data_IF_862733746657
#
_entry.id   IF_862733746657
#
_cell.length_a   1.000
_cell.length_b   1.000
_cell.length_c   1.000
_cell.angle_alpha   90.00
_cell.angle_beta   90.00
_cell.angle_gamma   90.00
#
_symmetry.space_group_name_H-M   'P 1'
#
loop_
_entity.id
_entity.type
_entity.pdbx_description
1 polymer ?
#
# COMPACT_ATOMS: atom_id res chain seq x y z
N UNK A 1 -19.73 -57.56 22.33
CA UNK A 1 -20.96 -56.20 22.56
C UNK A 1 -20.63 -55.19 21.55
N UNK A 2 -20.93 -54.99 20.27
CA UNK A 2 -20.70 -53.91 19.24
C UNK A 2 -22.13 -52.95 19.66
N UNK A 3 -22.22 -51.88 20.00
CA UNK A 3 -23.67 -50.81 19.99
C UNK A 3 -23.02 -50.60 18.34
N UNK A 4 -25.01 -50.36 17.93
CA UNK A 4 -24.96 -49.80 16.73
C UNK A 4 -24.93 -48.70 15.98
N UNK A 5 -23.94 -47.89 15.47
CA UNK A 5 -24.12 -46.86 15.40
C UNK A 5 -25.08 -46.01 14.42
N UNK A 6 -26.25 -45.07 15.30
CA UNK A 6 -27.26 -44.89 14.22
C UNK A 6 -26.81 -43.58 13.44
N UNK A 7 -27.20 -43.99 12.06
CA UNK A 7 -27.10 -43.19 11.15
C UNK A 7 -28.26 -41.77 11.22
N UNK A 8 -27.61 -40.98 11.25
CA UNK A 8 -28.78 -39.91 11.36
C UNK A 8 -29.20 -39.37 9.78
N UNK A 9 -30.05 -39.47 9.55
CA UNK A 9 -31.04 -38.96 8.21
C UNK A 9 -31.19 -37.81 7.42
N UNK A 10 -30.12 -37.62 6.27
CA UNK A 10 -30.23 -36.62 6.00
C UNK A 10 -31.32 -35.70 5.87
N UNK A 11 -31.99 -34.51 6.77
CA UNK A 11 -33.34 -34.09 6.00
C UNK A 11 -33.39 -33.48 4.91
N UNK A 12 -34.22 -33.61 3.84
CA UNK A 12 -34.27 -32.95 2.40
C UNK A 12 -34.60 -32.06 2.58
N UNK A 13 -33.86 -30.92 2.01
CA UNK A 13 -34.27 -29.76 2.26
C UNK A 13 -35.10 -29.53 0.98
N UNK A 14 -36.07 -28.61 1.16
CA UNK A 14 -37.27 -28.62 0.53
C UNK A 14 -37.17 -27.52 -0.98
N UNK A 15 -37.44 -27.72 -1.66
CA UNK A 15 -36.96 -27.65 -3.25
C UNK A 15 -37.13 -25.79 -3.87
N UNK A 16 -37.75 -25.09 -2.87
CA UNK A 16 -37.74 -23.40 -2.66
C UNK A 16 -36.76 -23.23 -2.13
N UNK A 17 -36.07 -23.44 -0.67
CA UNK A 17 -34.32 -23.20 0.07
C UNK A 17 -33.37 -23.83 -1.28
N UNK A 18 -33.71 -24.65 -2.46
CA UNK A 18 -32.69 -24.74 -3.12
C UNK A 18 -32.83 -23.69 -4.15
N UNK A 19 -33.66 -22.90 -4.77
CA UNK A 19 -33.63 -22.12 -5.25
C UNK A 19 -33.18 -20.63 -4.77
N UNK A 20 -33.65 -20.26 -3.51
CA UNK A 20 -32.93 -19.42 -2.93
C UNK A 20 -31.70 -19.55 -2.38
N UNK A 21 -30.79 -20.66 -2.46
CA UNK A 21 -29.73 -20.85 -2.17
C UNK A 21 -28.60 -20.75 -3.41
N UNK A 22 -29.64 -20.79 -5.13
CA UNK A 22 -29.19 -21.19 -6.08
C UNK A 22 -28.83 -19.21 -6.25
N UNK A 23 -29.91 -18.80 -6.22
CA UNK A 23 -30.22 -17.21 -6.51
C UNK A 23 -28.71 -16.47 -5.56
N UNK A 24 -28.81 -16.43 -3.96
CA UNK A 24 -28.08 -15.80 -3.41
C UNK A 24 -26.15 -15.94 -3.48
N UNK A 25 -25.87 -17.56 -3.65
CA UNK A 25 -24.76 -18.08 -4.41
C UNK A 25 -24.16 -17.13 -5.31
N UNK A 26 -25.04 -17.14 -6.34
CA UNK A 26 -24.89 -16.12 -7.67
C UNK A 26 -24.08 -14.79 -7.30
N UNK A 27 -25.26 -13.96 -6.80
CA UNK A 27 -24.48 -12.56 -6.28
C UNK A 27 -23.35 -12.36 -5.41
N UNK A 28 -23.30 -13.92 -4.27
CA UNK A 28 -21.78 -13.35 -3.81
C UNK A 28 -20.70 -13.64 -4.73
N UNK A 29 -20.79 -14.77 -5.71
CA UNK A 29 -19.84 -15.21 -6.35
C UNK A 29 -19.57 -13.63 -7.20
N UNK A 30 -20.57 -13.17 -8.02
CA UNK A 30 -20.47 -11.97 -8.62
C UNK A 30 -20.13 -10.93 -7.66
N UNK A 31 -20.21 -10.62 -6.38
CA UNK A 31 -19.53 -9.56 -5.48
C UNK A 31 -18.27 -10.12 -5.21
N UNK A 32 -17.49 -11.11 -5.04
CA UNK A 32 -15.87 -11.35 -5.31
C UNK A 32 -15.67 -11.31 -6.32
N UNK A 33 -16.04 -11.60 -7.60
CA UNK A 33 -15.16 -10.76 -8.42
C UNK A 33 -15.74 -9.30 -9.05
N UNK A 34 -16.31 -8.79 -8.52
CA UNK A 34 -16.45 -7.11 -8.45
C UNK A 34 -15.37 -6.72 -7.53
N UNK A 35 -14.85 -7.66 -5.74
CA UNK A 35 -14.24 -6.99 -4.96
C UNK A 35 -12.46 -7.53 -6.05
N UNK A 36 -12.43 -8.47 -6.55
CA UNK A 36 -11.21 -8.71 -7.17
C UNK A 36 -10.81 -7.83 -7.91
N UNK A 37 -12.02 -7.84 -9.68
CA UNK A 37 -11.97 -6.97 -9.74
C UNK A 37 -11.47 -5.20 -9.58
N UNK A 38 -12.17 -5.20 -8.83
CA UNK A 38 -12.19 -4.17 -8.24
C UNK A 38 -10.64 -3.45 -7.30
N UNK A 39 -10.05 -4.41 -6.73
CA UNK A 39 -8.98 -4.61 -6.03
C UNK A 39 -7.10 -4.32 -7.33
N UNK A 40 -8.05 -5.35 -8.63
CA UNK A 40 -7.27 -5.36 -9.50
C UNK A 40 -7.27 -4.20 -10.63
N UNK A 41 -8.40 -3.65 -10.72
CA UNK A 41 -8.78 -2.22 -11.88
C UNK A 41 -8.10 -1.01 -10.67
N UNK A 42 -7.98 -1.07 -9.26
CA UNK A 42 -7.36 0.16 -8.78
C UNK A 42 -6.25 0.14 -8.40
N UNK A 43 -5.44 -1.38 -8.40
CA UNK A 43 -3.95 -1.48 -8.57
C UNK A 43 -3.67 -1.20 -10.22
N UNK A 44 -4.43 -1.55 -10.82
CA UNK A 44 -3.89 -1.32 -12.40
C UNK A 44 -4.13 0.31 -12.57
N UNK A 45 -4.69 1.10 -11.90
CA UNK A 45 -4.80 2.28 -12.12
C UNK A 45 -2.86 3.00 -12.39
N UNK A 46 -2.59 3.26 -13.59
CA UNK A 46 -0.89 3.47 -13.38
C UNK A 46 -1.10 5.11 -12.36
N UNK A 47 0.07 5.11 -12.11
CA UNK A 47 0.37 6.73 -11.61
C UNK A 47 0.60 7.82 -12.25
N UNK A 48 0.98 7.78 -13.53
CA UNK A 48 0.81 8.02 -14.49
C UNK A 48 -0.52 8.81 -15.11
N UNK A 49 -1.46 7.53 -14.90
CA UNK A 49 -2.76 8.18 -15.42
C UNK A 49 -3.51 9.47 -14.68
N UNK A 50 -2.95 8.48 -13.14
CA UNK A 50 -3.58 9.78 -11.77
C UNK A 50 -3.08 10.81 -12.39
N UNK A 51 -1.60 11.05 -12.22
CA UNK A 51 -0.95 12.31 -12.40
C UNK A 51 -1.15 13.00 -13.73
N UNK A 52 -1.93 12.64 -14.50
CA UNK A 52 -2.35 13.37 -16.11
C UNK A 52 -3.89 13.82 -15.44
N UNK A 53 -4.43 13.03 -14.86
CA UNK A 53 -5.75 13.86 -13.97
C UNK A 53 -5.98 15.08 -12.91
N UNK A 54 -4.29 14.80 -12.04
CA UNK A 54 -4.61 15.79 -11.19
C UNK A 54 -3.05 17.07 -11.56
N UNK A 55 -2.85 16.97 -12.38
CA UNK A 55 -1.58 18.07 -13.36
C UNK A 55 -2.37 19.08 -13.82
N UNK A 56 -2.23 20.13 -13.30
CA UNK A 56 -2.60 21.37 -13.31
C UNK A 56 -2.67 22.07 -14.60
N UNK A 57 -1.86 21.51 -15.63
CA UNK A 57 -1.78 22.14 -16.79
C UNK A 57 -3.23 21.58 -17.42
N UNK A 58 -4.16 20.80 -17.33
CA UNK A 58 -5.43 20.76 -18.02
C UNK A 58 -6.81 21.70 -17.63
N UNK A 59 -6.05 22.75 -17.86
CA UNK A 59 -6.78 23.91 -17.70
C UNK A 59 -7.53 24.85 -19.30
N UNK A 60 -7.48 24.10 -19.79
CA UNK A 60 -8.42 24.26 -21.31
C UNK A 60 -9.22 23.42 -22.01
N UNK A 61 -9.78 22.16 -21.51
CA UNK A 61 -10.69 21.22 -22.53
C UNK A 61 -12.13 21.45 -21.57
N UNK A 62 -12.67 22.32 -22.34
CA UNK A 62 -14.50 21.85 -22.62
C UNK A 62 -15.00 21.16 -22.44
N UNK A 63 -16.39 21.11 -21.74
CA UNK A 63 -17.17 20.47 -21.07
C UNK A 63 -17.38 19.11 -21.54
N UNK A 64 -18.29 18.78 -20.82
CA UNK A 64 -18.61 16.85 -21.29
C UNK A 64 -17.46 16.06 -20.85
N UNK A 65 -17.83 15.41 -19.65
CA UNK A 65 -18.72 14.79 -19.61
C UNK A 65 -18.83 14.45 -17.51
N UNK A 66 -20.22 15.07 -16.72
CA UNK A 66 -19.90 14.66 -15.89
C UNK A 66 -20.57 13.51 -15.30
N UNK A 67 -19.35 12.38 -15.42
CA UNK A 67 -19.72 10.87 -15.12
C UNK A 67 -20.63 10.58 -14.20
N UNK A 68 -21.65 9.83 -14.13
CA UNK A 68 -22.38 9.52 -13.23
C UNK A 68 -21.72 8.83 -11.96
N UNK A 69 -21.42 9.05 -10.65
CA UNK A 69 -20.79 8.82 -9.34
C UNK A 69 -20.89 6.97 -9.66
N UNK A 70 -19.34 7.19 -9.82
CA UNK A 70 -18.86 5.82 -10.21
C UNK A 70 -19.06 5.37 -8.59
N UNK A 71 -19.93 4.29 -7.92
CA UNK A 71 -20.46 3.77 -6.77
C UNK A 71 -19.18 3.27 -6.29
N UNK A 72 -18.42 3.79 -4.79
CA UNK A 72 -16.89 3.64 -4.16
C UNK A 72 -17.00 1.69 -4.10
N UNK A 73 -16.60 1.23 -4.13
CA UNK A 73 -16.08 -0.19 -3.40
C UNK A 73 -16.45 0.11 -2.17
N UNK A 74 -17.18 -1.45 -1.76
CA UNK A 74 -17.48 -1.49 -0.18
C UNK A 74 -16.66 -1.06 0.52
N UNK A 75 -15.32 -1.66 0.11
CA UNK A 75 -14.22 -1.92 0.61
C UNK A 75 -13.61 0.04 1.45
N UNK A 76 -13.49 0.44 0.29
CA UNK A 76 -12.95 1.85 0.71
C UNK A 76 -14.16 2.76 0.86
N UNK A 77 -15.65 2.53 1.03
CA UNK A 77 -16.63 3.24 1.32
C UNK A 77 -16.63 4.14 2.86
N UNK A 78 -16.88 2.79 3.93
CA UNK A 78 -16.30 3.33 5.28
C UNK A 78 -14.60 4.46 5.66
N UNK A 79 -13.81 4.22 4.61
CA UNK A 79 -12.61 4.55 5.40
C UNK A 79 -12.99 5.94 4.04
N UNK A 80 -13.52 6.27 3.16
CA UNK A 80 -13.92 7.67 2.73
C UNK A 80 -15.08 8.17 3.70
N UNK A 81 -15.76 8.07 4.04
CA UNK A 81 -16.79 8.41 5.37
C UNK A 81 -16.07 9.03 5.69
N UNK A 82 -15.46 8.35 6.99
CA UNK A 82 -14.27 8.23 7.97
C UNK A 82 -13.73 9.74 7.90
N UNK A 83 -13.24 9.64 6.47
CA UNK A 83 -12.14 10.81 5.74
C UNK A 83 -12.77 12.16 5.45
N UNK A 84 -13.94 11.82 5.01
CA UNK A 84 -15.06 13.10 4.90
C UNK A 84 -15.54 13.71 6.33
N UNK A 85 -16.01 12.75 7.50
CA UNK A 85 -16.11 13.62 9.02
C UNK A 85 -14.99 13.81 9.28
N UNK A 86 -13.79 13.88 9.27
CA UNK A 86 -12.70 14.71 9.40
C UNK A 86 -12.37 15.75 8.31
N UNK A 87 -12.64 15.90 7.62
CA UNK A 87 -12.52 17.25 6.93
C UNK A 87 -14.13 18.12 7.15
N UNK A 88 -14.69 17.85 8.26
CA UNK A 88 -15.88 18.63 8.44
C UNK A 88 -17.02 18.45 7.72
N UNK A 89 -17.22 16.70 7.31
CA UNK A 89 -18.24 16.43 6.50
C UNK A 89 -18.61 16.97 5.30
N UNK A 90 -17.28 17.04 4.38
CA UNK A 90 -17.47 17.60 2.65
C UNK A 90 -17.52 16.40 2.50
N UNK A 91 -17.87 16.38 1.17
CA UNK A 91 -17.98 14.58 0.49
C UNK A 91 -16.92 14.46 -0.32
N UNK A 92 -16.12 13.95 0.01
CA UNK A 92 -14.98 13.67 -0.72
C UNK A 92 -15.33 12.69 -2.32
N UNK A 93 -14.83 12.99 -3.62
CA UNK A 93 -14.82 12.63 -4.64
C UNK A 93 -14.48 11.30 -4.68
N UNK A 94 -15.43 9.79 -5.21
CA UNK A 94 -15.08 8.99 -5.59
C UNK A 94 -14.07 8.44 -6.60
N UNK A 95 -13.44 9.28 -7.69
CA UNK A 95 -12.44 9.05 -8.57
C UNK A 95 -11.49 9.39 -7.53
N UNK A 96 -11.25 10.19 -6.42
CA UNK A 96 -10.42 10.85 -5.81
C UNK A 96 -9.80 9.95 -4.80
N UNK A 97 -10.85 9.36 -4.24
CA UNK A 97 -10.87 8.22 -3.60
C UNK A 97 -10.18 7.37 -3.72
N UNK A 98 -10.50 6.87 -5.14
CA UNK A 98 -10.27 5.35 -6.04
C UNK A 98 -8.63 5.84 -6.21
N UNK A 99 -8.31 6.81 -6.50
CA UNK A 99 -6.74 7.45 -6.87
C UNK A 99 -5.84 7.34 -5.50
N UNK A 100 -6.17 8.02 -4.57
CA UNK A 100 -5.54 7.77 -3.41
C UNK A 100 -5.90 6.22 -2.56
N UNK A 101 -6.35 5.77 -2.84
CA UNK A 101 -6.54 4.46 -3.17
C UNK A 101 -5.36 3.59 -3.69
N UNK A 102 -4.89 3.70 -5.19
CA UNK A 102 -4.53 3.12 -5.60
C UNK A 102 -3.18 3.19 -5.55
N UNK A 103 -2.66 4.78 -5.05
CA UNK A 103 -1.02 5.51 -4.70
C UNK A 103 -0.96 4.78 -3.58
N UNK A 104 -1.80 4.44 -2.37
CA UNK A 104 -1.78 3.80 -0.85
C UNK A 104 -1.22 1.75 -1.43
N UNK A 105 -1.90 1.49 -2.20
CA UNK A 105 -1.59 0.26 -2.55
C UNK A 105 -0.39 -0.31 -3.33
N UNK A 106 -0.11 1.07 -4.46
CA UNK A 106 1.29 0.94 -5.13
C UNK A 106 2.55 1.46 -4.82
N UNK A 107 2.29 2.16 -3.54
CA UNK A 107 3.88 2.36 -2.44
C UNK A 107 4.37 0.92 -1.94
N UNK A 108 4.08 0.09 -1.93
CA UNK A 108 4.07 -1.39 -1.23
C UNK A 108 3.83 -1.32 0.32
N UNK A 109 2.83 -0.49 0.76
CA UNK A 109 2.30 -0.57 1.97
C UNK A 109 1.53 -1.93 1.91
N UNK A 110 1.76 -2.63 3.31
CA UNK A 110 0.86 -3.97 3.45
C UNK A 110 -0.18 -3.38 3.91
N UNK A 111 -1.44 -4.46 3.57
CA UNK A 111 -3.04 -4.30 3.96
C UNK A 111 -2.93 -3.89 5.69
N UNK A 112 -2.32 -4.51 6.07
CA UNK A 112 -1.70 -4.29 7.75
C UNK A 112 -1.54 -2.61 7.81
N UNK A 113 -0.64 -2.75 6.96
CA UNK A 113 0.07 -0.76 6.95
C UNK A 113 -1.44 -0.05 7.28
N UNK A 114 -1.79 -0.39 6.24
CA UNK A 114 -3.30 0.45 5.23
C UNK A 114 -4.30 0.58 6.47
N UNK A 115 -4.65 -0.76 6.68
CA UNK A 115 -5.41 -0.85 8.04
C UNK A 115 -5.14 -0.32 9.40
N UNK A 116 -3.69 -0.27 9.29
CA UNK A 116 -2.98 0.24 10.87
C UNK A 116 -3.38 2.20 10.61
N UNK A 117 -3.00 2.50 9.31
CA UNK A 117 -3.40 4.02 9.03
C UNK A 117 -4.90 4.42 9.13
N UNK A 118 -5.64 3.53 8.54
CA UNK A 118 -7.26 3.99 8.32
C UNK A 118 -7.59 3.96 10.18
N UNK A 119 -7.02 3.06 11.03
CA UNK A 119 -7.70 2.90 12.14
C UNK A 119 -6.96 4.26 12.99
N UNK A 120 -5.97 4.33 12.79
CA UNK A 120 -5.05 5.69 13.35
C UNK A 120 -5.50 6.57 12.71
N UNK A 121 -6.69 6.93 11.45
CA UNK A 121 -6.94 8.21 11.34
C UNK A 121 -8.14 8.94 12.40
N UNK A 122 -6.96 9.37 12.88
CA UNK A 122 -7.83 10.22 14.32
C UNK A 122 -6.83 11.90 14.02
N UNK A 123 -7.37 12.89 15.01
CA UNK A 123 -6.35 14.12 14.67
C UNK A 123 -5.84 14.26 16.23
N UNK A 124 -6.67 12.99 17.22
CA UNK A 124 -5.59 13.16 18.97
C UNK A 124 -4.44 12.40 19.14
N UNK A 125 -3.89 12.03 17.83
CA UNK A 125 -2.51 11.57 18.43
C UNK A 125 -1.62 11.87 18.95
N UNK A 126 -1.12 11.00 19.60
CA UNK A 126 0.57 10.99 20.44
C UNK A 126 1.47 11.52 19.27
N UNK A 127 2.33 12.39 19.42
CA UNK A 127 3.57 12.66 18.77
C UNK A 127 4.24 11.48 18.26
N UNK A 128 4.38 10.56 19.14
CA UNK A 128 5.12 9.37 18.95
C UNK A 128 4.61 8.76 17.85
N UNK A 129 3.01 8.58 17.43
CA UNK A 129 2.63 7.08 17.04
C UNK A 129 2.60 8.37 15.43
N UNK A 130 2.18 10.03 15.50
CA UNK A 130 2.03 10.47 13.82
C UNK A 130 3.61 10.49 13.40
N UNK A 131 4.75 10.65 14.50
CA UNK A 131 6.36 10.13 14.15
C UNK A 131 6.36 8.99 13.59
N UNK A 132 5.73 7.80 13.73
CA UNK A 132 5.73 6.59 13.42
C UNK A 132 4.98 6.40 12.12
N UNK A 133 3.88 7.15 12.05
CA UNK A 133 3.03 7.37 10.84
C UNK A 133 3.71 7.72 10.00
N UNK A 134 4.73 8.87 9.91
CA UNK A 134 5.26 9.71 9.15
C UNK A 134 6.47 8.70 8.63
N UNK A 135 6.96 8.29 9.43
CA UNK A 135 8.12 7.42 9.27
C UNK A 135 7.80 6.14 7.92
N UNK A 136 6.54 5.69 8.57
CA UNK A 136 5.93 4.42 7.75
C UNK A 136 5.86 5.05 6.36
N UNK A 137 5.07 6.23 6.34
CA UNK A 137 4.83 6.61 4.99
C UNK A 137 5.72 7.14 4.35
N UNK A 138 6.68 7.57 4.53
CA UNK A 138 8.11 8.19 3.81
C UNK A 138 9.09 7.16 3.80
N UNK A 139 9.28 6.11 4.33
CA UNK A 139 9.65 4.68 3.76
C UNK A 139 8.95 3.98 2.54
N UNK A 140 7.51 4.27 2.15
CA UNK A 140 7.15 3.68 1.49
C UNK A 140 6.56 4.46 -0.04
N UNK A 141 6.26 5.56 0.52
CA UNK A 141 5.51 6.34 -0.41
C UNK A 141 6.96 7.21 -1.39
N UNK A 142 6.94 7.15 -2.71
CA UNK A 142 7.71 7.63 -3.34
C UNK A 142 7.73 9.16 -3.01
N UNK A 143 8.63 10.22 -4.08
CA UNK A 143 8.47 11.86 -3.72
C UNK A 143 7.28 11.87 -4.61
N UNK A 144 7.39 11.17 -5.83
CA UNK A 144 6.29 11.66 -6.52
C UNK A 144 4.90 10.77 -6.32
N UNK A 145 4.46 10.07 -5.49
CA UNK A 145 3.35 9.54 -4.86
C UNK A 145 2.89 10.44 -3.68
N UNK A 146 3.96 11.03 -3.26
CA UNK A 146 3.56 11.72 -2.30
C UNK A 146 3.21 13.27 -3.08
N UNK A 147 3.79 13.73 -3.80
CA UNK A 147 3.10 15.48 -4.52
C UNK A 147 1.90 14.58 -5.18
N UNK A 148 1.50 13.69 -5.75
CA UNK A 148 -0.11 13.51 -6.27
C UNK A 148 -0.96 13.32 -5.14
N UNK A 149 -0.61 12.77 -3.69
CA UNK A 149 -1.42 12.36 -2.32
C UNK A 149 -1.72 14.10 -2.18
N UNK A 150 -0.75 15.05 -2.25
CA UNK A 150 -0.87 16.16 -1.85
C UNK A 150 -1.53 17.17 -2.58
N UNK A 151 -1.50 16.69 -4.18
CA UNK A 151 -2.46 17.34 -5.31
C UNK A 151 -3.97 17.00 -5.05
N UNK A 152 -3.94 15.87 -4.69
CA UNK A 152 -5.30 15.29 -4.55
C UNK A 152 -5.93 15.68 -3.16
N UNK A 153 -5.13 16.18 -2.27
CA UNK A 153 -6.24 15.96 -0.65
C UNK A 153 -6.46 17.83 -0.82
N UNK A 154 -5.44 18.70 -1.67
CA UNK A 154 -5.48 20.10 -1.57
C UNK A 154 -6.71 20.47 -1.72
N UNK A 155 -7.18 20.29 -2.69
CA UNK A 155 -8.73 20.37 -3.19
C UNK A 155 -9.75 20.79 -1.78
N UNK A 156 -9.40 19.90 -0.73
CA UNK A 156 -10.55 19.17 0.38
C UNK A 156 -9.61 20.07 1.57
N UNK A 157 -8.62 20.65 1.24
CA UNK A 157 -8.26 21.90 2.61
C UNK A 157 -7.07 21.15 2.97
N UNK A 158 -6.48 19.96 2.64
CA UNK A 158 -5.61 19.29 3.57
C UNK A 158 -4.04 19.22 2.84
N UNK A 159 -3.24 20.28 3.42
CA UNK A 159 -1.97 19.28 2.88
C UNK A 159 -1.10 18.55 2.98
N UNK A 160 -1.88 17.53 4.02
CA UNK A 160 -0.73 16.60 4.22
C UNK A 160 0.99 16.85 4.71
N UNK A 161 1.00 17.28 5.46
CA UNK A 161 1.77 17.98 6.56
C UNK A 161 2.95 17.00 6.99
N UNK A 162 1.63 15.73 7.47
CA UNK A 162 2.68 14.68 8.17
C UNK A 162 3.30 14.18 6.89
N UNK A 163 3.72 14.39 5.44
CA UNK A 163 4.52 13.89 4.41
C UNK A 163 5.56 14.72 4.12
N UNK A 164 5.65 15.84 5.03
CA UNK A 164 6.75 16.95 4.89
C UNK A 164 7.78 16.64 6.31
N UNK A 165 9.20 16.08 5.95
CA UNK A 165 10.13 15.71 6.65
C UNK A 165 10.36 16.85 7.67
N UNK A 166 10.54 17.93 7.06
CA UNK A 166 10.65 19.31 7.42
C UNK A 166 10.01 19.82 8.82
N UNK A 167 8.77 19.38 8.38
CA UNK A 167 7.76 19.92 8.91
C UNK A 167 7.56 19.71 10.83
N UNK A 168 7.19 20.61 11.72
CA UNK A 168 7.64 20.19 13.26
C UNK A 168 6.28 19.16 12.95
N UNK A 169 6.56 17.84 13.74
CA UNK A 169 5.40 16.77 13.82
C UNK A 169 4.29 17.12 14.56
N UNK A 170 4.65 18.00 15.90
CA UNK A 170 3.63 18.46 16.62
C UNK A 170 2.77 19.55 16.76
N UNK A 171 3.00 19.80 15.21
CA UNK A 171 1.91 20.92 14.41
C UNK A 171 1.16 19.73 13.75
N UNK A 172 1.23 18.99 13.52
CA UNK A 172 0.27 18.08 12.67
C UNK A 172 -0.30 18.16 13.32
N UNK A 173 -2.16 18.27 12.95
CA UNK A 173 -3.60 17.80 13.30
C UNK A 173 -3.92 18.73 14.41
N UNK A 174 -3.19 20.16 14.31
CA UNK A 174 -3.41 21.03 15.45
C UNK A 174 -4.91 21.95 15.23
N UNK A 175 -5.77 21.62 15.49
CA UNK A 175 -7.06 22.15 15.66
C UNK A 175 -7.32 23.75 16.02
N UNK A 176 -6.73 24.36 16.83
CA UNK A 176 -6.99 25.54 16.90
C UNK A 176 -6.97 26.51 16.14
N UNK A 177 -7.41 27.94 15.58
CA UNK A 177 -7.10 27.94 14.47
C UNK A 177 -5.86 29.04 15.12
N UNK A 178 -6.31 29.57 16.26
CA UNK A 178 -4.83 30.63 16.28
C UNK A 178 -3.76 29.69 16.36
N UNK A 179 -3.38 28.78 16.91
CA UNK A 179 -2.41 28.39 17.06
C UNK A 179 -2.15 27.05 15.44
N UNK A 180 -2.97 26.65 14.62
CA UNK A 180 -2.94 26.61 13.23
C UNK A 180 -2.48 28.02 12.62
N UNK A 181 -2.69 29.38 12.57
CA UNK A 181 -1.90 30.96 12.27
C UNK A 181 -0.73 30.78 12.43
N UNK A 182 -0.23 30.69 14.21
CA UNK A 182 0.97 30.82 14.67
C UNK A 182 1.86 29.86 14.34
N UNK A 183 1.55 29.00 13.93
CA UNK A 183 2.65 27.72 13.59
C UNK A 183 2.71 27.93 11.46
N UNK A 184 1.81 28.34 11.37
CA UNK A 184 2.03 28.57 9.73
C UNK A 184 2.91 30.00 9.99
N UNK A 185 3.23 31.02 10.44
CA UNK A 185 3.69 31.90 10.28
C UNK A 185 5.07 31.87 10.37
N UNK A 186 5.27 30.66 11.83
CA UNK A 186 6.67 30.25 12.20
C UNK A 186 7.40 29.86 11.06
N UNK A 187 6.69 28.34 10.50
CA UNK A 187 6.80 27.54 9.32
C UNK A 187 6.91 28.71 7.92
N UNK A 188 6.61 30.26 7.93
CA UNK A 188 6.66 30.58 6.78
C UNK A 188 8.29 31.30 7.07
N UNK A 189 8.75 31.50 8.04
CA UNK A 189 9.59 32.48 8.71
C UNK A 189 11.42 31.01 8.54
N UNK A 190 10.96 29.77 9.04
CA UNK A 190 11.67 28.82 8.63
C UNK A 190 12.36 28.18 7.20
N UNK A 191 10.98 28.20 6.37
CA UNK A 191 11.46 28.42 5.02
C UNK A 191 12.15 29.42 4.49
N UNK A 192 11.75 30.60 5.04
CA UNK A 192 12.60 31.80 4.20
C UNK A 192 14.54 31.67 5.21
N UNK A 193 14.53 31.39 6.05
CA UNK A 193 15.90 30.81 6.41
C UNK A 193 16.50 30.02 5.93
N UNK A 194 15.93 28.78 5.60
CA UNK A 194 16.23 27.85 5.01
C UNK A 194 16.68 27.91 3.44
N UNK A 195 16.13 29.02 3.07
CA UNK A 195 16.64 29.35 1.83
C UNK A 195 17.84 30.40 1.76
N UNK A 196 18.22 30.59 2.92
CA UNK A 196 19.37 32.23 2.50
C UNK A 196 20.91 31.42 3.03
N UNK A 197 21.26 30.30 3.10
CA UNK A 197 22.27 29.62 3.52
C UNK A 197 23.02 29.13 3.01
N UNK A 198 23.50 29.22 1.55
CA UNK A 198 24.44 28.78 0.69
C UNK A 198 24.93 30.44 -0.30
N UNK A 199 25.94 30.74 0.50
CA UNK A 199 26.89 32.43 -0.25
C UNK A 199 28.24 32.81 0.91
N UNK A 200 28.89 31.64 0.75
CA UNK A 200 30.20 32.14 1.35
C UNK A 200 31.04 31.98 0.31
N UNK A 201 31.58 33.03 -0.19
CA UNK A 201 33.03 33.28 -0.38
C UNK A 201 33.87 32.52 -1.35
N UNK A 202 33.76 32.11 -2.64
CA UNK A 202 35.10 31.85 -3.48
C UNK A 202 35.17 32.93 -4.64
N UNK A 203 36.36 33.44 -4.74
CA UNK A 203 36.85 34.60 -5.30
C UNK A 203 36.18 34.45 -6.86
N UNK A 204 35.92 35.75 -7.56
CA UNK A 204 36.49 36.49 -9.03
C UNK A 204 37.30 35.41 -9.96
N UNK A 205 36.43 35.50 -11.55
CA UNK A 205 37.06 35.87 -12.17
C UNK A 205 36.03 35.91 -13.56
N UNK A 206 35.77 37.44 -14.56
CA UNK A 206 35.48 37.68 -15.01
C UNK A 206 34.68 37.36 -16.86
N UNK A 207 33.76 37.41 -17.14
CA UNK A 207 33.94 37.60 -18.95
C UNK A 207 32.19 37.00 -19.24
N UNK A 208 32.12 38.30 -20.23
CA UNK A 208 30.82 38.69 -20.75
C UNK A 208 30.73 37.19 -21.71
N UNK A 209 29.46 36.66 -22.34
CA UNK A 209 29.27 36.84 -23.45
C UNK A 209 27.31 36.25 -23.59
N UNK A 210 26.78 36.73 -24.60
CA UNK A 210 25.27 35.97 -24.78
C UNK A 210 25.39 35.06 -26.35
N UNK A 211 24.24 34.50 -26.73
CA UNK A 211 23.48 33.76 -26.15
C UNK A 211 23.85 32.17 -27.23
N UNK A 212 23.42 30.92 -26.97
CA UNK A 212 22.94 30.12 -27.97
C UNK A 212 22.12 28.28 -27.59
N UNK A 213 20.97 28.71 -28.19
CA UNK A 213 20.38 27.23 -28.39
C UNK A 213 21.18 25.66 -27.22
N UNK A 214 19.95 24.96 -26.82
CA UNK A 214 19.46 23.38 -26.94
C UNK A 214 20.18 22.49 -27.46
N UNK A 215 20.79 21.81 -25.93
CA UNK A 215 21.20 20.72 -25.80
C UNK A 215 20.42 19.49 -25.67
N UNK A 216 20.18 18.98 -25.86
CA UNK A 216 19.22 17.24 -25.42
C UNK A 216 19.99 16.87 -23.96
N UNK A 217 18.94 16.08 -23.50
CA UNK A 217 19.39 15.74 -22.25
C UNK A 217 20.57 14.05 -22.44
N UNK A 218 21.71 14.20 -21.86
CA UNK A 218 22.60 12.97 -21.63
C UNK A 218 22.26 12.36 -20.68
N UNK A 219 22.00 10.75 -21.56
CA UNK A 219 21.72 9.70 -20.68
C UNK A 219 23.09 9.77 -19.80
N UNK A 220 22.48 9.41 -18.48
CA UNK A 220 23.75 9.62 -17.41
C UNK A 220 24.63 8.04 -17.49
N UNK A 221 25.77 8.48 -17.87
CA UNK A 221 26.83 7.64 -17.83
C UNK A 221 27.27 6.06 -16.70
N UNK A 222 26.50 5.26 -16.75
CA UNK A 222 26.58 4.39 -15.28
C UNK A 222 27.92 4.14 -15.47
N UNK A 223 28.03 4.39 -14.16
CA UNK A 223 29.62 4.29 -13.43
C UNK A 223 29.77 2.42 -13.29
N UNK A 224 30.49 2.18 -14.43
CA UNK A 224 30.57 0.64 -14.11
C UNK A 224 30.78 0.18 -12.52
N UNK A 225 29.71 -1.09 -11.94
CA UNK A 225 29.96 -1.36 -11.22
C UNK A 225 31.47 -2.39 -10.64
N UNK A 226 31.43 -1.61 -9.88
CA UNK A 226 33.16 -2.34 -9.65
C UNK A 226 33.24 -4.14 -9.69
N UNK A 227 33.89 -4.47 -10.31
CA UNK A 227 33.91 -5.74 -10.46
C UNK A 227 34.37 -6.56 -9.21
N UNK A 228 33.02 -7.78 -8.24
CA UNK A 228 33.44 -8.03 -6.96
C UNK A 228 34.94 -9.34 -7.21
N UNK A 229 35.55 -9.01 -6.13
CA UNK A 229 37.33 -9.87 -6.20
C UNK A 229 36.46 -11.26 -5.97
N UNK A 230 37.11 -12.38 -6.25
CA UNK A 230 36.93 -14.09 -6.47
C UNK A 230 36.33 -14.36 -4.79
N UNK A 231 36.89 -13.81 -4.00
CA UNK A 231 36.59 -14.12 -2.46
C UNK A 231 35.27 -13.37 -2.26
N UNK A 232 35.44 -12.04 -2.39
CA UNK A 232 33.65 -11.70 -1.98
C UNK A 232 33.02 -11.94 -2.64
N UNK A 233 32.86 -12.58 -3.92
CA UNK A 233 31.91 -13.72 -4.83
C UNK A 233 31.49 -14.89 -4.35
N UNK A 234 33.06 -15.60 -3.66
CA UNK A 234 31.95 -16.44 -3.02
C UNK A 234 31.63 -16.10 -1.25
N UNK A 235 31.98 -15.51 -0.71
CA UNK A 235 31.06 -15.24 0.21
C UNK A 235 29.44 -14.20 0.01
N UNK A 236 29.74 -14.01 -1.04
CA UNK A 236 28.48 -13.02 -1.70
C UNK A 236 27.38 -14.93 -1.56
N UNK A 237 28.01 -15.45 -2.06
CA UNK A 237 27.22 -16.73 -3.11
C UNK A 237 26.92 -17.72 -1.77
N UNK A 238 27.47 -17.39 -0.38
CA UNK A 238 27.42 -18.28 0.87
C UNK A 238 26.42 -17.31 1.61
N UNK A 239 26.23 -16.10 1.92
CA UNK A 239 25.19 -15.26 2.31
C UNK A 239 23.74 -15.66 1.12
N UNK A 240 23.64 -15.47 0.12
CA UNK A 240 22.55 -15.70 -1.01
C UNK A 240 22.37 -17.09 -0.57
N UNK A 241 23.04 -18.00 -0.77
CA UNK A 241 22.41 -19.24 -0.45
C UNK A 241 21.84 -19.36 0.76
N UNK A 242 22.01 -18.98 2.05
CA UNK A 242 21.65 -19.12 3.75
C UNK A 242 20.15 -17.88 3.18
N UNK A 243 20.32 -17.33 2.94
CA UNK A 243 19.40 -16.39 2.74
C UNK A 243 18.01 -17.07 1.79
N UNK A 244 18.29 -17.55 0.76
CA UNK A 244 17.52 -18.27 0.01
C UNK A 244 16.47 -19.56 0.28
N UNK A 245 17.54 -20.28 1.52
CA UNK A 245 16.82 -21.04 2.48
C UNK A 245 16.04 -20.70 3.80
N UNK A 246 16.29 -19.41 4.15
CA UNK A 246 15.44 -19.09 5.16
C UNK A 246 14.17 -18.49 4.45
N UNK A 247 14.61 -17.66 3.41
CA UNK A 247 12.94 -17.46 2.49
C UNK A 247 12.05 -19.13 2.06
N UNK A 248 12.98 -19.81 1.42
CA UNK A 248 12.13 -21.30 1.11
C UNK A 248 11.51 -21.95 2.50
N UNK A 249 12.15 -21.43 3.79
CA UNK A 249 11.47 -21.88 4.96
C UNK A 249 10.27 -21.03 5.00
N UNK A 250 10.60 -20.06 5.40
CA UNK A 250 9.35 -19.22 5.55
C UNK A 250 8.33 -19.12 4.44
N UNK A 251 8.66 -19.37 2.93
CA UNK A 251 7.35 -19.34 2.18
C UNK A 251 6.97 -20.40 2.27
N UNK A 252 7.43 -21.43 2.64
CA UNK A 252 6.59 -23.16 3.42
C UNK A 252 5.70 -22.69 4.36
N UNK A 253 5.87 -22.22 5.28
CA UNK A 253 5.32 -22.06 6.66
C UNK A 253 4.04 -20.96 6.40
N UNK A 254 4.72 -20.19 5.57
CA UNK A 254 3.23 -18.70 5.08
C UNK A 254 2.13 -19.31 4.36
N UNK A 255 2.85 -20.79 3.05
CA UNK A 255 2.02 -20.80 2.48
C UNK A 255 1.13 -22.20 3.11
N UNK A 256 1.82 -22.35 4.13
CA UNK A 256 1.22 -23.81 5.12
C UNK A 256 -0.05 -22.69 5.93
N UNK A 257 0.41 -22.00 6.47
CA UNK A 257 -0.72 -20.65 7.29
C UNK A 257 -1.70 -19.92 6.29
N UNK A 258 -1.76 -20.00 5.43
CA UNK A 258 -2.62 -19.46 4.03
C UNK A 258 -3.49 -20.48 4.22
N UNK A 259 -3.22 -22.16 3.60
CA UNK A 259 -3.96 -23.03 3.44
C UNK A 259 -4.66 -23.14 4.65
N UNK A 260 -4.09 -23.24 5.61
CA UNK A 260 -5.11 -23.66 6.54
C UNK A 260 -6.06 -22.82 6.84
N UNK A 261 -5.81 -21.46 7.00
CA UNK A 261 -6.81 -20.30 6.65
C UNK A 261 -7.86 -20.50 5.38
N UNK A 262 -7.65 -20.98 4.84
CA UNK A 262 -8.28 -20.67 3.17
C UNK A 262 -8.74 -22.19 3.63
N UNK A 263 -8.64 -23.25 3.96
CA UNK A 263 -9.57 -24.42 4.38
C UNK A 263 -10.49 -24.30 5.25
N UNK A 264 -10.28 -23.23 6.51
CA UNK A 264 -11.01 -22.78 7.41
C UNK A 264 -12.28 -21.76 6.48
N UNK A 265 -11.97 -20.80 5.76
CA UNK A 265 -12.63 -20.32 5.37
C UNK A 265 -13.68 -21.31 3.87
N UNK A 266 -13.04 -22.14 2.93
CA UNK A 266 -14.03 -23.25 2.50
C UNK A 266 -14.75 -23.54 3.36
N UNK A 267 -14.52 -24.23 4.38
CA UNK A 267 -15.35 -25.41 4.80
C UNK A 267 -16.19 -24.36 5.96
N UNK A 268 -16.10 -23.12 5.69
CA UNK A 268 -17.31 -22.44 6.67
C UNK A 268 -18.53 -21.80 5.69
N UNK A 269 -17.73 -21.37 4.53
CA UNK A 269 -18.63 -21.24 3.24
C UNK A 269 -19.91 -21.39 2.98
N UNK A 270 -20.23 -22.48 3.49
CA UNK A 270 -21.92 -23.08 3.16
C UNK A 270 -22.83 -22.29 3.52
N UNK A 271 -23.86 -21.28 3.02
CA UNK A 271 -24.86 -20.64 3.57
C UNK A 271 -24.62 -19.24 4.42
N UNK A 272 -23.42 -18.81 3.82
CA UNK A 272 -23.19 -17.56 4.78
C UNK A 272 -22.24 -16.40 3.80
N UNK A 273 -22.79 -15.71 4.49
CA UNK A 273 -21.99 -14.23 2.83
C UNK A 273 -20.85 -13.91 3.41
N UNK A 274 -20.57 -13.20 2.24
CA UNK A 274 -18.94 -12.69 2.16
C UNK A 274 -18.62 -11.82 3.11
N UNK A 275 -19.39 -10.56 3.76
CA UNK A 275 -19.25 -10.16 4.72
C UNK A 275 -18.80 -10.92 5.91
N UNK A 276 -20.23 -11.99 6.46
CA UNK A 276 -19.40 -12.89 7.40
C UNK A 276 -18.02 -13.91 7.27
N UNK A 277 -17.83 -13.89 6.18
CA UNK A 277 -16.20 -14.53 6.03
C UNK A 277 -15.08 -13.64 6.29
N UNK A 278 -15.73 -12.59 5.61
CA UNK A 278 -14.68 -11.18 6.02
C UNK A 278 -14.51 -10.95 7.47
N UNK A 279 -15.68 -11.16 7.70
CA UNK A 279 -15.13 -10.39 9.27
C UNK A 279 -15.10 -11.46 10.44
N UNK A 280 -15.40 -12.54 10.13
CA UNK A 280 -14.90 -13.69 10.41
C UNK A 280 -12.88 -14.05 10.49
N UNK A 281 -12.59 -13.88 8.77
CA UNK A 281 -11.77 -14.48 8.97
C UNK A 281 -10.22 -13.22 8.26
N UNK A 282 -11.02 -12.04 8.04
CA UNK A 282 -9.91 -11.04 7.48
C UNK A 282 -9.29 -10.84 8.66
N UNK A 283 -9.37 -10.83 9.61
CA UNK A 283 -7.98 -10.56 11.02
C UNK A 283 -7.24 -11.89 11.16
N UNK A 284 -8.00 -12.91 10.90
CA UNK A 284 -6.61 -13.79 11.06
C UNK A 284 -5.84 -14.25 9.74
N UNK A 285 -6.31 -13.43 8.28
CA UNK A 285 -5.49 -13.02 6.76
C UNK A 285 -4.28 -12.32 6.96
N UNK A 286 -5.01 -11.00 8.28
CA UNK A 286 -4.01 -9.94 8.00
C UNK A 286 -3.26 -10.38 9.16
N UNK A 287 -3.56 -11.09 10.44
CA UNK A 287 -2.13 -11.68 10.97
C UNK A 287 -1.46 -12.68 10.39
N UNK A 288 -1.76 -13.40 9.98
CA UNK A 288 -0.81 -14.26 8.97
C UNK A 288 -0.35 -13.80 7.99
N UNK A 289 -0.49 -12.93 7.16
CA UNK A 289 0.11 -12.18 6.78
C UNK A 289 0.96 -11.40 7.07
N UNK A 290 1.00 -10.62 7.94
CA UNK A 290 1.94 -9.96 8.75
C UNK A 290 3.02 -10.55 9.51
N UNK A 291 2.66 -11.56 10.38
CA UNK A 291 3.52 -12.11 10.47
C UNK A 291 4.57 -12.88 9.63
N UNK A 292 4.04 -13.02 8.01
CA UNK A 292 5.10 -13.66 7.32
C UNK A 292 6.12 -12.50 7.04
N UNK A 293 4.91 -11.25 6.31
CA UNK A 293 5.75 -10.10 6.41
C UNK A 293 7.52 -9.79 7.09
N UNK A 294 6.64 -9.70 8.76
CA UNK A 294 7.48 -9.25 9.53
C UNK A 294 8.71 -10.28 9.84
N UNK A 295 8.44 -11.46 9.12
CA UNK A 295 9.85 -12.74 9.31
C UNK A 295 10.66 -12.42 7.61
N UNK A 296 9.73 -12.17 6.89
CA UNK A 296 10.85 -11.49 5.67
C UNK A 296 12.07 -10.27 5.79
N UNK A 297 11.07 -9.78 6.16
CA UNK A 297 11.82 -8.09 6.63
C UNK A 297 12.88 -8.60 7.29
N UNK A 298 12.75 -9.32 8.47
CA UNK A 298 14.12 -9.93 9.30
C UNK A 298 14.72 -10.39 8.46
N UNK A 299 14.81 -11.35 7.69
CA UNK A 299 15.82 -12.34 7.00
C UNK A 299 16.31 -11.32 6.14
N UNK A 300 15.77 -10.19 5.12
CA UNK A 300 16.51 -9.63 4.30
C UNK A 300 17.42 -8.65 4.80
N UNK A 301 17.16 -7.90 5.93
CA UNK A 301 17.83 -7.16 6.83
C UNK A 301 18.99 -7.64 7.67
N UNK A 302 19.03 -9.22 7.76
CA UNK A 302 20.02 -9.86 8.02
C UNK A 302 20.66 -9.94 7.09
N UNK A 303 20.37 -10.21 5.81
CA UNK A 303 20.91 -10.66 5.03
C UNK A 303 21.74 -9.58 4.29
N UNK A 304 21.19 -8.48 4.20
CA UNK A 304 21.89 -6.67 4.00
C UNK A 304 23.26 -6.14 5.02
N UNK A 305 22.28 -6.72 6.39
CA UNK A 305 23.69 -6.74 7.60
C UNK A 305 24.71 -7.54 7.10
N UNK A 306 24.97 -8.75 6.40
CA UNK A 306 26.03 -10.04 6.16
C UNK A 306 26.54 -8.92 5.10
N UNK A 307 26.07 -8.67 3.88
CA UNK A 307 26.64 -8.00 3.13
C UNK A 307 27.71 -6.69 3.26
N UNK A 308 27.22 -5.93 4.29
CA UNK A 308 27.41 -4.57 4.76
C UNK A 308 28.88 -5.03 5.51
N UNK A 309 28.81 -6.07 6.44
CA UNK A 309 30.05 -6.64 7.15
C UNK A 309 30.93 -7.56 6.21
N UNK A 310 30.21 -7.83 5.10
CA UNK A 310 31.48 -8.30 4.22
C UNK A 310 32.01 -7.33 3.00
N UNK A 311 31.90 -5.92 3.36
CA UNK A 311 32.14 -5.25 2.48
C UNK A 311 31.35 -5.23 1.12
N UNK A 312 30.45 -5.99 0.76
CA UNK A 312 29.59 -6.31 -0.01
C UNK A 312 28.40 -4.85 -0.54
N UNK A 313 28.47 -4.37 -1.43
CA UNK A 313 27.65 -3.04 -1.58
C UNK A 313 26.20 -3.58 -1.76
N UNK A 314 25.05 -3.06 -1.15
CA UNK A 314 23.56 -3.17 -0.88
C UNK A 314 23.11 -3.60 -2.30
N UNK A 315 23.53 -2.97 -3.51
CA UNK A 315 22.77 -3.27 -4.96
C UNK A 315 22.95 -4.36 -5.45
N UNK A 316 24.18 -5.41 -5.16
CA UNK A 316 24.57 -6.81 -5.48
C UNK A 316 23.61 -7.57 -4.40
N UNK A 317 22.79 -7.20 -3.99
CA UNK A 317 21.58 -7.86 -3.19
C UNK A 317 20.69 -8.85 -3.93
N UNK A 318 20.22 -9.62 -4.43
CA UNK A 318 19.10 -10.42 -5.00
C UNK A 318 17.87 -9.48 -4.61
N UNK A 319 16.96 -9.58 -5.91
CA UNK A 319 15.62 -9.01 -5.45
C UNK A 319 14.80 -10.25 -4.74
N UNK A 320 14.70 -9.86 -3.69
CA UNK A 320 13.87 -11.20 -2.58
C UNK A 320 12.46 -10.38 -2.67
N UNK A 321 12.32 -9.75 -2.82
CA UNK A 321 11.11 -8.68 -2.51
C UNK A 321 10.46 -8.61 -3.63
N UNK A 322 10.78 -8.51 -4.69
CA UNK A 322 10.11 -8.96 -5.76
C UNK A 322 9.61 -10.39 -6.09
N UNK A 323 10.60 -11.30 -5.69
CA UNK A 323 9.84 -12.84 -5.37
C UNK A 323 9.21 -13.21 -4.46
N UNK A 324 9.21 -12.55 -3.17
CA UNK A 324 8.26 -12.93 -2.03
C UNK A 324 6.68 -12.07 -2.79
N UNK A 325 6.80 -10.81 -2.99
CA UNK A 325 5.51 -10.87 -3.57
C UNK A 325 4.92 -10.87 -4.26
N UNK A 326 5.75 -11.78 -5.92
CA UNK A 326 5.45 -12.58 -6.54
C UNK A 326 4.34 -13.97 -5.98
N UNK A 327 5.18 -14.09 -5.05
CA UNK A 327 4.46 -15.62 -4.14
C UNK A 327 3.08 -15.32 -3.39
N UNK A 328 3.30 -14.03 -2.70
CA UNK A 328 2.53 -13.84 -2.41
C UNK A 328 0.99 -13.68 -3.23
N UNK A 329 1.01 -13.18 -4.19
CA UNK A 329 0.12 -12.55 -5.32
C UNK A 329 -0.29 -14.26 -5.73
N UNK A 330 0.61 -14.99 -6.32
CA UNK A 330 0.08 -16.23 -6.69
C UNK A 330 -1.14 -17.08 -5.46
N UNK A 331 -0.71 -16.90 -4.54
CA UNK A 331 -1.18 -17.38 -3.11
C UNK A 331 -2.43 -16.82 -3.14
N UNK A 332 -2.37 -15.37 -3.26
CA UNK A 332 -4.07 -14.84 -3.10
C UNK A 332 -4.70 -15.32 -4.54
N UNK A 333 -4.04 -15.37 -5.54
CA UNK A 333 -5.22 -16.05 -6.54
C UNK A 333 -5.39 -17.47 -6.78
N UNK A 334 -4.44 -18.09 -6.08
CA UNK A 334 -5.41 -19.24 -5.66
C UNK A 334 -6.21 -19.21 -4.59
N UNK A 335 -5.76 -18.37 -3.21
CA UNK A 335 -7.44 -18.48 -2.86
C UNK A 335 -8.37 -17.75 -2.98
N UNK A 336 -8.52 -16.88 -3.76
CA UNK A 336 -9.92 -16.50 -4.30
C UNK A 336 -10.63 -17.05 -5.04
N UNK A 337 -9.50 -18.14 -6.20
CA UNK A 337 -10.35 -19.24 -6.89
C UNK A 337 -10.66 -20.68 -5.87
N UNK A 338 -10.35 -20.83 -4.57
CA UNK A 338 -10.78 -21.75 -3.92
C UNK A 338 -12.02 -21.13 -3.59
N UNK A 339 -12.45 -20.21 -2.43
CA UNK A 339 -12.98 -19.41 -2.18
C UNK A 339 -14.23 -19.17 -2.85
N UNK A 340 -13.94 -19.00 -4.19
CA UNK A 340 -15.13 -18.94 -5.37
C UNK A 340 -15.66 -20.12 -5.76
N UNK A 341 -14.92 -21.06 -5.70
CA UNK A 341 -15.54 -22.86 -5.75
C UNK A 341 -16.62 -22.94 -4.77
N UNK A 342 -16.00 -22.55 -3.24
CA UNK A 342 -16.04 -23.48 -2.17
C UNK A 342 -17.61 -22.85 -2.05
N UNK A 343 -18.40 -21.42 -2.33
CA UNK A 343 -19.30 -20.81 -2.14
C UNK A 343 -20.19 -20.97 -3.46
N UNK A 344 -20.07 -21.36 -4.51
CA UNK A 344 -20.99 -22.62 -5.61
C UNK A 344 -21.30 -23.50 -5.28
N UNK A 345 -21.05 -24.23 -3.78
CA UNK A 345 -21.25 -25.51 -3.80
C UNK A 345 -22.29 -25.74 -2.65
#
# INVERSE_FOLDING_TARGET
METPRKQKTKKKLKPWMKWVIGTASFFVVVGLIFIGVAYYYIKSIDIKDIASRHSSDVADSTGEVMSEPKKLPAIIEKPVEKASQLIGGDKIDSADALDVAAILLNSGLSLKQISYLQGNATTDLPVEEKQKIRDLLLTKLSDEEIALLKSITKQYGIGLNILNPDYPIEWVGERDPQKMKENNEAWKKMQQHSSGSTKTAGTGAQSDNKPTESSKPTEPEKTPTPELTTDLKQVKQSIDSKTESQLASLSGTCKAKSNAILQQIVGSADGVTVEDLQNKYLGKVMEAEGSCDAQFQGIVSQAASSYADAGIDSGAMPDWNAKYEASKQSVRASAISAIAKAIKS
#
